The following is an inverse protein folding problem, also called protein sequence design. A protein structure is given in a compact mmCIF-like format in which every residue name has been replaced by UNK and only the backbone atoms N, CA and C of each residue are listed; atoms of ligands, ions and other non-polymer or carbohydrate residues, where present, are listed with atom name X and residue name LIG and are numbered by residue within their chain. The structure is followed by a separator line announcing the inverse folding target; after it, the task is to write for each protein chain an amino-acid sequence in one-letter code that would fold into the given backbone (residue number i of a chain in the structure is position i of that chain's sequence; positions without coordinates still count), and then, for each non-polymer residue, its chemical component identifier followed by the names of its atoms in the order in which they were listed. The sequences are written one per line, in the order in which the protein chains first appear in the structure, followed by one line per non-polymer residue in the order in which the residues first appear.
data_IF_052003041118
#
_entry.id   IF_052003041118
#
_cell.length_a   1.000
_cell.length_b   1.000
_cell.length_c   1.000
_cell.angle_alpha   90.00
_cell.angle_beta   90.00
_cell.angle_gamma   90.00
#
_symmetry.space_group_name_H-M   'P 1'
#
loop_
_entity.id
_entity.type
_entity.pdbx_description
1 polymer ?
#
# COMPACT_ATOMS: atom_id res chain seq x y z
N UNK A 1 1.30 24.54 0.87
CA UNK A 1 0.05 23.40 0.98
C UNK A 1 1.03 22.86 2.42
N UNK A 2 0.28 22.02 2.92
CA UNK A 2 0.75 21.27 4.48
C UNK A 2 1.51 20.07 4.01
N UNK A 3 2.23 20.02 5.24
CA UNK A 3 2.99 18.64 5.31
C UNK A 3 2.00 17.29 5.52
N UNK A 4 2.34 16.66 5.15
CA UNK A 4 1.40 15.16 5.91
C UNK A 4 2.29 14.43 6.79
N UNK A 5 1.85 14.38 7.62
CA UNK A 5 2.46 13.55 9.38
C UNK A 5 1.81 12.41 9.56
N UNK A 6 2.15 10.85 9.12
CA UNK A 6 1.73 9.93 9.34
C UNK A 6 2.30 9.01 11.21
N UNK A 7 1.46 8.40 11.36
CA UNK A 7 2.23 7.37 12.41
C UNK A 7 1.86 6.16 12.37
N UNK A 8 2.90 4.99 12.25
CA UNK A 8 2.27 3.58 12.09
C UNK A 8 2.19 2.90 13.46
N UNK A 9 1.15 1.78 13.89
CA UNK A 9 0.98 0.88 14.77
C UNK A 9 1.04 -0.57 14.25
N UNK A 10 1.61 -1.25 15.03
CA UNK A 10 1.15 -2.96 14.95
C UNK A 10 -0.51 -2.62 16.20
N UNK A 11 -1.07 -2.93 15.25
CA UNK A 11 -2.72 -3.87 16.56
C UNK A 11 -2.49 -5.04 16.85
N UNK A 12 -2.38 -4.69 18.39
CA UNK A 12 -2.69 -6.27 19.02
C UNK A 12 -3.88 -6.54 19.07
N UNK A 13 -5.13 -6.12 19.02
CA UNK A 13 -6.49 -6.81 19.35
C UNK A 13 -7.23 -6.08 17.75
N UNK A 14 -8.38 -6.68 17.66
CA UNK A 14 -8.69 -5.93 16.21
C UNK A 14 -9.88 -5.54 16.66
N UNK A 15 -10.47 -5.22 17.80
CA UNK A 15 -11.49 -4.57 18.13
C UNK A 15 -11.56 -3.21 17.56
N UNK A 16 -10.49 -3.12 17.71
CA UNK A 16 -10.80 -0.96 17.10
C UNK A 16 -10.62 -0.91 15.29
N UNK A 17 -11.15 -2.22 15.18
CA UNK A 17 -11.45 -2.24 13.79
C UNK A 17 -13.85 -2.04 13.84
N UNK A 18 -14.05 -2.66 15.31
CA UNK A 18 -15.66 -2.65 15.43
C UNK A 18 -16.03 -1.91 15.03
N UNK A 19 -17.71 -2.10 13.90
CA UNK A 19 -18.34 -1.26 13.35
C UNK A 19 -17.84 -1.06 12.36
N UNK A 20 -16.51 -0.84 11.67
CA UNK A 20 -15.73 -0.17 10.11
C UNK A 20 -16.40 -1.57 9.36
N UNK A 21 -16.91 -0.55 8.14
CA UNK A 21 -16.82 -1.68 6.64
C UNK A 21 -15.72 -1.43 6.44
N UNK A 22 -14.96 -2.25 6.25
CA UNK A 22 -13.36 -2.37 5.32
C UNK A 22 -13.54 -2.94 3.67
N UNK A 23 -12.74 -2.13 2.90
CA UNK A 23 -12.46 -3.29 2.03
C UNK A 23 -11.69 -3.91 1.69
N UNK A 24 -12.13 -5.02 1.05
CA UNK A 24 -11.30 -6.28 0.60
C UNK A 24 -10.12 -5.86 -0.27
N UNK A 25 -8.72 -5.95 0.34
CA UNK A 25 -7.73 -5.82 -0.38
C UNK A 25 -6.69 -7.12 -0.47
N UNK A 26 -6.01 -7.12 -1.57
CA UNK A 26 -5.37 -8.03 -1.43
C UNK A 26 -3.74 -7.03 -2.57
N UNK A 27 -3.24 -8.17 -2.46
CA UNK A 27 -1.71 -7.11 -3.20
C UNK A 27 -0.50 -8.44 -3.41
N UNK A 28 0.11 -8.74 -4.60
CA UNK A 28 1.39 -9.29 -5.14
C UNK A 28 2.32 -8.56 -5.64
N UNK A 29 3.42 -9.28 -5.81
CA UNK A 29 4.66 -8.60 -6.24
C UNK A 29 5.18 -9.87 -7.81
N UNK A 30 5.42 -8.96 -8.22
CA UNK A 30 6.18 -9.94 -9.61
C UNK A 30 7.35 -9.75 -9.95
N UNK A 31 7.86 -8.91 -9.65
CA UNK A 31 9.84 -8.87 -10.15
C UNK A 31 9.91 -8.08 -8.93
N UNK A 32 11.17 -8.42 -8.48
CA UNK A 32 11.96 -7.43 -7.64
C UNK A 32 13.56 -7.17 -8.16
N UNK A 33 13.69 -7.38 -9.46
CA UNK A 33 15.06 -7.15 -9.61
C UNK A 33 14.86 -6.39 -10.60
N UNK A 34 15.41 -5.00 -10.18
CA UNK A 34 15.52 -3.60 -10.52
C UNK A 34 14.38 -2.96 -10.75
N UNK A 35 13.32 -3.47 -10.52
CA UNK A 35 12.11 -2.89 -10.66
C UNK A 35 11.16 -3.22 -9.91
N UNK A 36 10.14 -2.48 -8.93
CA UNK A 36 9.28 -3.36 -8.10
C UNK A 36 7.86 -2.83 -9.32
N UNK A 37 7.69 -4.14 -8.87
CA UNK A 37 6.07 -4.30 -10.24
C UNK A 37 5.30 -4.92 -8.87
N UNK A 38 4.16 -3.86 -8.46
CA UNK A 38 2.95 -4.39 -7.43
C UNK A 38 1.55 -4.41 -8.26
N UNK A 39 1.09 -5.50 -7.80
CA UNK A 39 -0.47 -5.52 -8.63
C UNK A 39 -1.28 -5.77 -7.26
N UNK A 40 -2.32 -4.62 -6.97
CA UNK A 40 -3.22 -4.59 -5.84
C UNK A 40 -5.08 -4.85 -6.34
N UNK A 41 -5.53 -5.26 -5.44
CA UNK A 41 -6.74 -5.17 -6.25
C UNK A 41 -7.74 -4.77 -4.60
N UNK A 42 -8.31 -3.50 -4.55
CA UNK A 42 -9.74 -2.98 -3.80
C UNK A 42 -10.51 -2.87 -4.21
N UNK A 43 -11.71 -3.76 -3.93
CA UNK A 43 -12.82 -4.27 -4.32
C UNK A 43 -12.51 -4.83 -5.87
N UNK A 44 -13.50 -3.92 -6.58
CA UNK A 44 -13.65 -4.69 -7.90
C UNK A 44 -12.27 -3.73 -9.11
N UNK A 45 -11.69 -2.74 -8.00
CA UNK A 45 -10.81 -2.20 -8.80
C UNK A 45 -9.48 -2.67 -8.34
N UNK A 46 -8.73 -3.08 -9.63
CA UNK A 46 -7.38 -3.28 -10.15
C UNK A 46 -6.43 -2.28 -10.38
N UNK A 47 -4.82 -2.54 -9.33
CA UNK A 47 -3.96 -1.50 -9.65
C UNK A 47 -2.92 -2.18 -9.94
N UNK A 48 -2.18 -1.80 -11.09
CA UNK A 48 -0.89 -1.91 -11.39
C UNK A 48 0.25 -0.27 -11.29
N UNK A 49 1.38 -1.07 -10.44
CA UNK A 49 2.43 0.02 -9.92
C UNK A 49 3.78 -0.56 -10.10
N UNK A 50 4.31 0.36 -11.22
CA UNK A 50 5.58 -0.14 -11.72
C UNK A 50 6.56 1.11 -11.21
N UNK A 51 7.17 0.47 -10.06
CA UNK A 51 8.69 1.32 -9.57
C UNK A 51 10.10 1.21 -10.11
N UNK A 52 10.59 2.00 -10.72
CA UNK A 52 11.92 1.56 -11.31
C UNK A 52 13.19 2.18 -10.37
N UNK A 53 14.65 2.41 -10.14
CA UNK A 53 15.33 2.57 -9.63
C UNK A 53 15.26 4.09 -9.50
N UNK A 54 15.44 4.33 -7.90
CA UNK A 54 15.02 5.69 -7.76
C UNK A 54 16.38 6.41 -7.93
N UNK A 55 16.60 7.52 -8.57
CA UNK A 55 17.93 8.39 -8.85
C UNK A 55 16.97 9.37 -7.42
N UNK A 56 18.74 9.34 -6.13
CA UNK A 56 18.00 10.11 -5.27
C UNK A 56 17.23 10.18 -4.11
N UNK A 57 16.54 11.09 -3.83
CA UNK A 57 15.10 11.08 -2.55
C UNK A 57 14.29 11.63 -3.46
N UNK A 58 13.60 10.96 -4.58
CA UNK A 58 12.33 12.02 -5.34
C UNK A 58 11.18 10.86 -4.70
N UNK A 59 9.93 11.80 -4.47
CA UNK A 59 8.57 11.44 -4.23
C UNK A 59 7.88 11.53 -4.94
#
# INVERSE_FOLDING_TARGET
MATEIERKFLVRDSSVLAGLTGTKMAQGYLADNGMVVRVRVAGDKGFLTLKGKTKGLSR
#
